data_IF_020012572127
#
_entry.id   IF_020012572127
#
_cell.length_a   1.000
_cell.length_b   1.000
_cell.length_c   1.000
_cell.angle_alpha   90.00
_cell.angle_beta   90.00
_cell.angle_gamma   90.00
#
_symmetry.space_group_name_H-M   'P 1'
#
loop_
_entity.id
_entity.type
_entity.pdbx_description
1 polymer ?
#
# COMPACT_ATOMS: atom_id res chain seq x y z
N UNK A 1 -24.34 7.23 4.79
CA UNK A 1 -23.76 6.66 3.80
C UNK A 1 -23.99 7.27 2.71
N UNK A 2 -25.41 7.35 2.20
CA UNK A 2 -25.46 7.90 0.98
C UNK A 2 -25.24 9.39 1.02
N UNK A 3 -25.55 10.55 1.72
CA UNK A 3 -25.21 11.83 1.19
C UNK A 3 -23.81 12.44 1.52
N UNK A 4 -22.89 11.37 1.94
CA UNK A 4 -21.35 11.35 2.14
C UNK A 4 -21.06 11.05 0.52
N UNK A 5 -21.83 10.14 -0.07
CA UNK A 5 -21.22 10.11 -1.64
C UNK A 5 -22.10 10.85 -2.46
N UNK A 6 -23.01 11.46 -2.31
CA UNK A 6 -23.32 12.66 -3.03
C UNK A 6 -22.95 13.83 -2.98
N UNK A 7 -21.92 14.11 -1.88
CA UNK A 7 -21.21 15.19 -1.82
C UNK A 7 -19.77 15.09 -2.51
N UNK A 8 -19.20 13.72 -2.94
CA UNK A 8 -17.97 13.34 -3.63
C UNK A 8 -17.76 14.24 -5.31
N UNK A 9 -18.73 14.56 -5.78
CA UNK A 9 -18.77 15.26 -6.70
C UNK A 9 -18.12 16.66 -7.14
N UNK A 10 -18.15 16.76 -5.78
CA UNK A 10 -17.25 18.27 -5.59
C UNK A 10 -15.75 18.38 -5.69
N UNK A 11 -15.17 19.68 -6.37
CA UNK A 11 -13.78 19.44 -7.19
C UNK A 11 -13.07 19.42 -5.70
N UNK A 12 -13.15 19.03 -4.65
CA UNK A 12 -12.39 19.45 -2.84
C UNK A 12 -11.54 17.98 -2.86
N UNK A 13 -11.17 16.64 -3.82
CA UNK A 13 -11.10 15.54 -3.63
C UNK A 13 -9.25 15.98 -4.18
N UNK A 14 -8.51 16.81 -3.72
CA UNK A 14 -6.60 17.13 -3.82
C UNK A 14 -6.75 15.80 -3.28
N UNK A 15 -6.66 15.60 -1.83
CA UNK A 15 -6.09 14.50 -1.14
C UNK A 15 -5.82 13.29 -1.53
N UNK A 16 -7.19 12.69 -1.84
CA UNK A 16 -6.58 11.64 -2.31
C UNK A 16 -6.26 11.49 -4.36
N UNK A 17 -6.13 12.31 -4.42
CA UNK A 17 -5.33 12.62 -5.82
C UNK A 17 -3.63 12.36 -5.77
N UNK A 18 -3.58 13.43 -5.19
CA UNK A 18 -1.71 13.27 -4.31
C UNK A 18 -1.80 12.17 -3.90
N UNK A 19 -2.71 11.45 -2.79
CA UNK A 19 -2.05 10.34 -2.37
C UNK A 19 -2.04 8.93 -3.21
N UNK A 20 -3.10 9.03 -4.21
CA UNK A 20 -2.77 8.56 -5.38
C UNK A 20 -1.43 8.70 -6.18
N UNK A 21 -1.06 9.94 -6.17
CA UNK A 21 0.15 9.92 -6.93
C UNK A 21 1.49 9.59 -6.58
N UNK A 22 1.65 10.14 -5.04
CA UNK A 22 2.48 9.35 -3.88
C UNK A 22 2.68 8.42 -3.94
N UNK A 23 1.41 7.40 -3.49
CA UNK A 23 1.46 5.88 -3.57
C UNK A 23 2.27 5.48 -4.84
N UNK A 24 2.18 6.11 -5.80
CA UNK A 24 2.54 5.34 -7.26
C UNK A 24 3.81 5.56 -7.39
N UNK A 25 3.99 7.10 -6.75
CA UNK A 25 5.72 7.03 -6.96
C UNK A 25 6.62 6.27 -6.00
N UNK A 26 5.69 6.30 -4.60
CA UNK A 26 7.09 5.38 -4.12
C UNK A 26 6.69 3.93 -4.04
N UNK A 27 5.91 3.34 -4.38
CA UNK A 27 5.72 2.07 -5.11
C UNK A 27 6.61 2.05 -6.52
N UNK A 28 6.91 2.49 -6.93
CA UNK A 28 7.70 2.57 -8.30
C UNK A 28 9.25 2.92 -7.85
N UNK A 29 9.57 3.73 -6.59
CA UNK A 29 10.85 3.87 -6.23
C UNK A 29 11.43 2.51 -5.50
N UNK A 30 10.43 2.16 -4.48
CA UNK A 30 10.71 1.20 -3.94
C UNK A 30 10.52 -0.55 -4.46
N UNK A 31 10.49 -0.07 -5.56
CA UNK A 31 10.17 -1.75 -6.39
C UNK A 31 11.35 -1.68 -7.68
N UNK A 32 12.13 -0.39 -7.91
CA UNK A 32 13.43 -0.31 -8.16
C UNK A 32 14.46 -0.57 -7.51
N UNK A 33 14.01 -0.05 -6.20
CA UNK A 33 15.06 -0.58 -5.50
C UNK A 33 15.16 -1.38 -4.59
N UNK A 34 14.12 -2.77 -4.85
CA UNK A 34 14.25 -4.14 -5.40
C UNK A 34 14.65 -4.59 -6.38
N UNK A 35 15.51 -4.06 -6.74
CA UNK A 35 16.49 -4.75 -8.00
C UNK A 35 17.50 -4.94 -8.01
N UNK A 36 18.51 -6.18 -7.53
CA UNK A 36 19.78 -6.57 -7.12
C UNK A 36 20.56 -4.97 -7.58
N UNK A 37 20.98 -5.24 -8.96
CA UNK A 37 21.51 -3.89 -9.61
C UNK A 37 21.80 -2.81 -8.83
N UNK A 38 20.16 -2.58 -8.47
CA UNK A 38 20.28 -0.92 -8.13
C UNK A 38 20.47 -0.55 -6.30
N UNK A 39 20.08 -2.19 -5.75
CA UNK A 39 20.30 -2.17 -4.27
C UNK A 39 22.12 -2.43 -4.11
N UNK A 40 23.30 -2.86 -5.20
CA UNK A 40 24.17 -2.83 -5.37
C UNK A 40 24.74 -1.16 -5.75
N UNK A 41 24.46 -0.97 -6.40
CA UNK A 41 24.61 0.24 -6.99
C UNK A 41 24.72 1.75 -5.72
N UNK A 42 23.26 1.67 -4.71
CA UNK A 42 23.15 2.24 -3.93
C UNK A 42 23.85 1.95 -2.66
N UNK A 43 23.93 0.79 -2.42
CA UNK A 43 25.34 0.24 -1.24
C UNK A 43 26.71 1.27 -1.57
N UNK A 44 26.85 0.78 -3.13
CA UNK A 44 28.57 1.40 -3.25
C UNK A 44 28.81 2.63 -3.41
N UNK A 45 27.51 3.70 -3.42
CA UNK A 45 27.66 4.98 -3.17
C UNK A 45 27.49 5.60 -2.06
N UNK A 46 26.30 4.97 -1.37
CA UNK A 46 26.51 5.63 0.52
C UNK A 46 26.93 4.56 0.89
N UNK A 47 28.03 3.53 1.06
CA UNK A 47 28.63 2.98 1.92
C UNK A 47 28.02 1.89 2.94
N UNK A 48 26.66 1.78 2.86
CA UNK A 48 25.83 2.03 3.85
C UNK A 48 25.05 0.34 3.13
N UNK A 49 25.52 -0.71 3.63
CA UNK A 49 25.05 -1.92 3.49
C UNK A 49 23.60 -1.32 3.54
N UNK A 50 22.73 -2.58 3.02
CA UNK A 50 20.84 -2.55 2.83
C UNK A 50 20.29 -1.73 2.94
N UNK A 51 21.22 -0.19 2.39
CA UNK A 51 20.24 1.01 2.68
C UNK A 51 19.27 0.92 1.27
N UNK A 52 19.16 0.48 0.42
CA UNK A 52 18.13 0.32 -0.38
C UNK A 52 17.03 -0.63 -0.26
N UNK A 53 17.41 -1.39 0.76
CA UNK A 53 16.49 -2.37 1.59
C UNK A 53 15.36 -1.72 2.27
N UNK A 54 16.22 -0.91 3.55
CA UNK A 54 15.51 0.27 4.03
C UNK A 54 14.95 1.03 3.35
N UNK A 55 14.96 1.92 2.12
CA UNK A 55 14.24 3.07 1.64
C UNK A 55 13.17 2.17 0.84
N UNK A 56 13.13 1.22 0.13
CA UNK A 56 12.56 0.42 -0.26
C UNK A 56 10.90 -0.26 0.49
N UNK A 57 11.67 -1.08 1.93
CA UNK A 57 10.36 -0.64 3.12
C UNK A 57 9.75 0.48 3.66
N UNK A 58 10.66 1.50 3.49
CA UNK A 58 9.86 2.86 4.37
C UNK A 58 9.03 3.13 2.90
N UNK A 59 9.53 2.83 1.55
CA UNK A 59 8.46 3.11 0.65
C UNK A 59 7.31 2.64 0.48
N UNK A 60 7.71 0.79 0.76
CA UNK A 60 5.92 0.21 1.09
C UNK A 60 5.26 0.35 1.97
N UNK A 61 5.35 1.23 3.18
CA UNK A 61 5.01 2.18 4.46
C UNK A 61 4.23 3.10 3.72
N UNK A 62 5.07 3.65 3.25
CA UNK A 62 4.69 5.32 2.24
C UNK A 62 3.72 4.86 1.48
N UNK A 63 4.00 3.70 0.78
CA UNK A 63 2.34 3.12 -0.33
C UNK A 63 1.64 3.09 0.35
N UNK A 64 1.56 2.41 1.81
CA UNK A 64 0.35 1.96 2.21
C UNK A 64 -0.45 2.81 2.78
N UNK A 65 0.71 3.89 3.58
CA UNK A 65 -0.16 5.41 4.24
C UNK A 65 -0.84 5.82 3.00
N UNK A 66 -0.61 5.68 2.00
CA UNK A 66 -1.15 6.48 0.86
C UNK A 66 -2.55 6.01 0.11
N UNK A 67 -2.77 4.60 0.70
CA UNK A 67 -3.56 3.92 0.62
C UNK A 67 -4.92 4.01 1.56
N UNK A 68 -4.05 4.50 2.79
CA UNK A 68 -4.74 4.03 4.03
C UNK A 68 -5.37 6.21 4.25
N UNK A 69 -4.82 7.09 3.66
CA UNK A 69 -4.77 8.42 3.37
C UNK A 69 -6.36 8.45 2.26
N UNK A 70 -6.23 7.38 1.33
CA UNK A 70 -7.49 7.28 0.41
C UNK A 70 -8.63 7.11 1.26
N UNK A 71 -8.45 6.05 1.90
CA UNK A 71 -9.41 5.01 2.71
C UNK A 71 -10.17 6.28 3.67
N UNK A 72 -9.45 7.02 4.19
CA UNK A 72 -9.67 7.83 5.24
C UNK A 72 -10.49 9.09 4.94
N UNK A 73 -10.08 9.69 3.66
CA UNK A 73 -11.07 10.44 2.59
C UNK A 73 -11.90 10.03 2.21
N UNK A 74 -12.15 8.83 2.09
CA UNK A 74 -13.79 8.27 1.28
C UNK A 74 -14.47 7.45 2.39
N UNK A 75 -14.03 7.77 3.41
CA UNK A 75 -14.74 6.81 5.06
C UNK A 75 -15.30 8.26 5.42
N UNK A 76 -14.59 9.28 5.69
CA UNK A 76 -14.87 10.32 7.10
C UNK A 76 -15.44 11.62 6.27
N UNK A 77 -16.76 12.28 7.29
CA UNK A 77 -17.18 13.65 6.93
C UNK A 77 -15.77 14.15 7.07
N UNK A 78 -16.12 15.72 6.53
CA UNK A 78 -15.14 16.73 6.20
C UNK A 78 -14.45 17.27 7.58
N UNK A 79 -15.27 16.89 8.96
CA UNK A 79 -15.58 17.22 10.28
C UNK A 79 -14.10 16.93 10.87
N UNK A 80 -14.59 15.12 10.32
CA UNK A 80 -13.40 14.30 10.99
C UNK A 80 -12.10 13.76 9.92
N UNK A 81 -11.99 14.30 8.91
CA UNK A 81 -11.07 13.40 7.78
C UNK A 81 -9.41 13.67 8.67
N UNK A 82 -9.57 15.47 8.86
CA UNK A 82 -7.79 16.08 9.08
C UNK A 82 -7.86 15.19 10.75
N UNK A 83 -8.58 14.98 11.57
CA UNK A 83 -8.17 14.17 12.43
C UNK A 83 -7.60 12.61 12.32
N UNK A 84 -8.77 12.00 11.41
CA UNK A 84 -8.46 10.86 10.68
C UNK A 84 -6.98 10.32 10.23
N UNK A 85 -6.47 11.44 9.20
CA UNK A 85 -5.33 11.69 8.44
C UNK A 85 -4.22 12.12 9.56
N UNK A 86 -4.21 12.98 10.90
CA UNK A 86 -3.14 13.19 11.47
C UNK A 86 -2.80 11.60 11.89
N UNK A 87 -3.95 10.92 12.67
CA UNK A 87 -3.31 10.12 13.29
C UNK A 87 -2.89 8.63 12.49
N UNK A 88 -3.50 8.49 11.63
CA UNK A 88 -2.84 7.69 10.57
C UNK A 88 -1.24 8.02 9.82
N UNK A 89 -1.11 9.14 9.54
CA UNK A 89 0.14 10.19 9.38
C UNK A 89 1.20 9.70 10.73
N UNK A 90 0.56 10.35 11.78
CA UNK A 90 1.54 9.99 13.26
C UNK A 90 1.98 8.77 13.33
N UNK A 91 0.84 7.51 13.14
CA UNK A 91 1.50 5.74 12.99
C UNK A 91 2.46 5.69 12.25
N UNK A 92 2.14 5.94 10.79
CA UNK A 92 3.20 5.89 9.84
C UNK A 92 4.39 6.74 9.88
N UNK A 93 4.33 7.67 10.73
CA UNK A 93 6.04 8.07 11.25
C UNK A 93 6.24 7.42 12.25
N UNK A 94 5.63 7.29 13.19
CA UNK A 94 6.16 6.51 14.15
C UNK A 94 6.80 4.91 13.89
N UNK A 95 6.39 4.00 12.50
CA UNK A 95 6.48 2.82 12.11
C UNK A 95 7.94 3.31 11.35
N UNK A 96 8.26 3.94 10.74
CA UNK A 96 9.28 4.54 9.88
C UNK A 96 10.60 4.81 10.87
N UNK A 97 10.06 5.53 12.05
CA UNK A 97 10.87 5.91 12.97
C UNK A 97 11.64 4.11 13.24
N UNK A 98 10.57 3.62 13.55
CA UNK A 98 10.72 2.25 14.72
C UNK A 98 11.91 1.28 13.44
N UNK A 99 11.49 1.42 12.40
CA UNK A 99 11.74 0.62 11.48
C UNK A 99 13.42 0.91 10.88
N UNK A 100 13.68 2.13 10.88
CA UNK A 100 15.08 3.15 11.10
C UNK A 100 15.61 3.12 12.10
N UNK A 101 15.07 2.68 13.45
CA UNK A 101 16.24 2.55 14.75
C UNK A 101 16.98 1.29 14.67
N UNK A 102 15.56 0.14 14.22
CA UNK A 102 16.04 -1.49 14.32
C UNK A 102 16.56 -1.58 12.92
N UNK A 103 16.74 -1.09 12.07
CA UNK A 103 18.00 -0.88 10.82
C UNK A 103 18.99 -0.78 11.14
N UNK A 104 19.01 0.42 12.16
CA UNK A 104 20.40 0.88 12.63
C UNK A 104 21.08 0.08 13.51
N UNK A 105 20.11 -0.54 14.16
CA UNK A 105 20.33 -1.76 15.48
C UNK A 105 21.33 -3.01 14.77
N UNK A 106 20.26 -3.48 13.80
CA UNK A 106 20.20 -4.97 12.38
C UNK A 106 21.43 -4.63 12.00
N UNK A 107 21.82 -4.00 11.07
CA UNK A 107 22.71 -4.05 9.58
C UNK A 107 23.85 -3.89 10.03
N UNK A 108 24.36 -4.95 9.96
CA UNK A 108 25.73 -5.60 9.86
C UNK A 108 26.13 -6.57 8.31
N UNK A 109 28.05 -5.96 7.81
CA UNK A 109 28.13 -6.74 7.17
C UNK A 109 27.20 -8.22 6.65
N UNK A 110 27.37 -8.27 5.24
CA UNK A 110 26.79 -9.73 5.36
C UNK A 110 25.65 -10.55 6.13
N UNK A 111 24.56 -9.45 6.71
CA UNK A 111 23.64 -9.61 7.28
C UNK A 111 22.17 -8.55 6.43
N UNK A 112 21.42 -9.52 5.94
CA UNK A 112 20.48 -9.04 4.87
C UNK A 112 19.06 -9.49 5.49
N UNK A 113 18.45 -7.74 5.25
CA UNK A 113 17.05 -7.96 6.14
C UNK A 113 16.12 -8.53 5.17
N UNK A 114 15.91 -9.41 5.02
CA UNK A 114 15.31 -11.20 4.24
C UNK A 114 14.81 -12.21 4.94
N UNK A 115 13.85 -13.07 4.91
CA UNK A 115 13.98 -14.25 5.59
C UNK A 115 14.90 -15.64 5.65
N UNK A 116 15.82 -15.33 4.73
CA UNK A 116 16.89 -16.07 4.91
C UNK A 116 17.87 -15.81 5.89
N UNK A 117 17.65 -14.74 6.69
CA UNK A 117 18.16 -13.93 7.79
C UNK A 117 16.98 -14.54 9.17
N UNK A 118 15.93 -15.36 8.81
CA UNK A 118 15.04 -15.12 10.01
C UNK A 118 15.40 -15.93 11.69
N UNK A 119 17.11 -16.43 11.51
CA UNK A 119 17.97 -16.75 12.89
C UNK A 119 18.48 -15.62 13.41
N UNK A 120 18.51 -14.27 13.22
CA UNK A 120 19.00 -13.31 13.45
C UNK A 120 17.34 -12.69 13.51
N UNK A 121 17.47 -12.25 15.62
CA UNK A 121 16.08 -11.95 16.14
C UNK A 121 16.01 -10.23 15.83
N UNK A 122 16.79 -9.37 15.93
CA UNK A 122 16.84 -8.60 15.83
C UNK A 122 16.27 -8.28 13.65
N UNK A 123 16.71 -8.81 12.85
CA UNK A 123 16.11 -8.98 11.80
C UNK A 123 14.46 -9.55 12.04
N UNK A 124 14.56 -10.85 12.36
CA UNK A 124 12.99 -10.77 12.29
C UNK A 124 12.37 -9.78 12.78
N UNK A 125 12.65 -8.97 14.15
CA UNK A 125 12.18 -7.89 14.78
C UNK A 125 11.54 -6.99 13.99
N UNK A 126 12.84 -6.47 13.13
CA UNK A 126 12.38 -5.45 11.96
C UNK A 126 11.03 -5.92 11.01
N UNK A 127 11.87 -7.03 10.28
CA UNK A 127 10.46 -7.85 9.37
C UNK A 127 9.24 -7.76 10.09
N UNK A 128 8.65 -8.09 10.95
CA UNK A 128 7.40 -8.47 11.89
C UNK A 128 6.86 -6.76 11.80
N UNK A 129 7.71 -5.98 12.32
CA UNK A 129 7.08 -4.53 12.25
C UNK A 129 6.59 -4.19 11.05
N UNK A 130 7.54 -4.64 10.47
CA UNK A 130 7.27 -3.69 8.51
C UNK A 130 6.07 -5.27 8.43
N UNK A 131 5.97 -6.36 8.18
CA UNK A 131 5.04 -7.55 8.29
C UNK A 131 3.61 -7.12 8.77
N UNK A 132 3.84 -6.38 9.59
CA UNK A 132 2.05 -6.39 11.31
C UNK A 132 1.89 -4.40 10.24
N UNK A 133 2.50 -3.38 9.95
CA UNK A 133 1.63 -2.93 9.48
C UNK A 133 1.48 -2.52 7.97
N UNK A 134 2.49 -3.67 7.37
CA UNK A 134 1.82 -4.09 6.09
C UNK A 134 0.49 -4.77 6.09
N UNK A 135 -0.04 -5.80 6.45
CA UNK A 135 -1.16 -6.62 7.17
C UNK A 135 -2.25 -5.49 7.29
N UNK A 136 -1.95 -5.06 8.49
CA UNK A 136 -3.13 -3.73 9.08
C UNK A 136 -3.67 -3.15 8.03
N UNK A 137 -2.57 -2.31 6.92
CA UNK A 137 -3.48 -1.55 6.41
C UNK A 137 -3.91 -2.05 4.85
N UNK A 138 -3.19 -3.06 4.61
CA UNK A 138 -3.63 -4.13 3.72
C UNK A 138 -5.03 -4.79 4.07
N UNK A 139 -5.45 -5.20 5.07
CA UNK A 139 -6.89 -5.59 5.76
C UNK A 139 -8.22 -4.59 5.68
N UNK A 140 -7.86 -3.22 5.84
CA UNK A 140 -8.76 -2.38 5.91
C UNK A 140 -8.33 -2.10 4.51
N UNK A 141 -7.83 -1.90 4.05
CA UNK A 141 -7.88 -1.57 2.52
C UNK A 141 -9.07 -2.43 1.47
N UNK A 142 -8.51 -3.43 2.26
CA UNK A 142 -9.25 -4.62 1.50
C UNK A 142 -10.69 -5.04 1.86
N UNK A 143 -11.16 -4.44 2.89
CA UNK A 143 -12.55 -4.43 3.37
C UNK A 143 -13.25 -3.37 3.22
N UNK A 144 -12.64 -2.24 3.02
CA UNK A 144 -12.89 -0.54 2.50
C UNK A 144 -13.27 -0.81 1.39
N UNK A 145 -12.43 -1.35 0.38
CA UNK A 145 -12.47 -1.46 -1.38
C UNK A 145 -13.72 -2.13 -1.53
N UNK A 146 -13.87 -3.67 -0.93
CA UNK A 146 -14.88 -4.53 -1.57
C UNK A 146 -16.11 -3.96 -0.80
N UNK A 147 -16.22 -3.49 0.13
CA UNK A 147 -17.25 -3.42 0.77
C UNK A 147 -17.75 -1.95 -0.22
N UNK A 148 -17.22 -0.60 -0.68
CA UNK A 148 -17.58 0.05 -1.47
C UNK A 148 -17.83 -0.17 -2.68
N UNK A 149 -17.04 -1.52 -3.34
CA UNK A 149 -17.48 -2.03 -5.08
C UNK A 149 -18.72 -3.03 -4.63
N UNK A 150 -19.11 -3.38 -3.39
CA UNK A 150 -20.66 -3.68 -3.64
C UNK A 150 -22.14 -2.94 -3.38
N UNK A 151 -21.17 -1.72 -2.69
CA UNK A 151 -22.81 -0.93 -2.47
C UNK A 151 -23.00 -0.16 -3.57
N UNK A 152 -21.88 -0.17 -4.71
CA UNK A 152 -22.51 0.24 -5.86
C UNK A 152 -23.49 0.01 -6.95
N UNK A 153 -24.47 1.04 -6.96
CA UNK A 153 -25.74 0.61 -8.17
C UNK A 153 -25.31 -0.09 -9.05
N UNK A 154 -26.42 -1.20 -9.53
CA UNK A 154 -25.75 -2.17 -10.59
C UNK A 154 -25.79 -1.32 -12.24
N UNK A 155 -26.60 0.21 -12.36
CA UNK A 155 -27.31 0.44 -13.23
C UNK A 155 -26.64 1.62 -14.23
N UNK A 156 -25.53 2.45 -14.43
CA UNK A 156 -24.62 3.23 -14.88
C UNK A 156 -23.58 2.29 -15.02
N UNK A 157 -23.29 2.80 -16.82
CA UNK A 157 -21.86 1.86 -17.28
C UNK A 157 -20.86 2.67 -16.64
N UNK A 158 -20.92 3.60 -15.85
CA UNK A 158 -19.51 4.47 -15.01
C UNK A 158 -19.14 3.42 -13.88
N UNK A 159 -20.56 3.19 -13.23
CA UNK A 159 -20.69 2.30 -11.94
C UNK A 159 -19.54 1.17 -11.95
N UNK A 160 -19.42 0.59 -13.48
CA UNK A 160 -18.78 -0.81 -13.28
C UNK A 160 -17.27 -0.36 -13.68
N UNK A 161 -16.83 0.96 -14.13
CA UNK A 161 -15.18 0.62 -14.04
C UNK A 161 -14.97 1.30 -12.72
N UNK A 162 -15.47 1.85 -11.68
CA UNK A 162 -15.27 2.34 -10.74
C UNK A 162 -15.26 0.99 -9.73
N UNK A 163 -16.64 0.25 -10.00
CA UNK A 163 -16.57 -1.35 -9.21
C UNK A 163 -15.21 -2.34 -9.72
N UNK A 164 -14.70 -2.61 -10.95
CA UNK A 164 -13.64 -2.91 -11.58
C UNK A 164 -12.94 -2.35 -10.66
N UNK A 165 -12.28 -1.31 -10.68
CA UNK A 165 -11.01 -0.69 -10.19
C UNK A 165 -10.93 -1.16 -8.49
N UNK A 166 -12.30 -0.90 -8.08
CA UNK A 166 -12.08 -1.01 -6.48
C UNK A 166 -11.93 -2.62 -6.17
N UNK A 167 -12.17 -3.70 -6.74
CA UNK A 167 -12.31 -5.01 -7.00
C UNK A 167 -11.07 -5.24 -6.76
N UNK A 168 -10.22 -4.72 -7.79
CA UNK A 168 -9.20 -5.05 -7.96
C UNK A 168 -8.04 -4.04 -6.87
N UNK A 169 -8.19 -3.21 -6.72
CA UNK A 169 -7.23 -2.61 -5.29
C UNK A 169 -7.76 -3.77 -3.77
N UNK A 170 -8.70 -4.39 -3.92
CA UNK A 170 -9.01 -5.28 -3.00
C UNK A 170 -8.65 -6.64 -3.07
N UNK A 171 -8.39 -7.06 -4.20
CA UNK A 171 -7.56 -8.79 -4.51
C UNK A 171 -6.81 -8.23 -4.23
N UNK A 172 -5.87 -7.14 -4.82
CA UNK A 172 -4.53 -6.72 -4.56
C UNK A 172 -3.63 -6.61 -3.31
N UNK A 173 -4.91 -5.80 -2.36
CA UNK A 173 -4.82 -6.04 -0.83
C UNK A 173 -4.97 -7.19 -0.21
N UNK A 174 -5.75 -7.73 -0.62
CA UNK A 174 -5.86 -9.28 -0.02
C UNK A 174 -4.74 -10.68 -0.24
N UNK A 175 -3.77 -10.10 -1.42
CA UNK A 175 -2.76 -10.92 -1.89
C UNK A 175 -1.84 -10.38 -0.68
N UNK A 176 -1.75 -8.94 -0.79
CA UNK A 176 -0.81 -8.25 0.14
C UNK A 176 -0.86 -9.18 1.73
N UNK A 177 -2.00 -9.22 2.20
CA UNK A 177 -2.61 -10.27 3.44
C UNK A 177 -1.98 -11.17 3.56
N UNK A 178 -2.32 -11.94 2.50
CA UNK A 178 -1.76 -13.29 1.89
C UNK A 178 -0.36 -13.28 2.07
N UNK A 179 0.58 -12.41 1.32
CA UNK A 179 2.12 -12.01 1.41
C UNK A 179 2.80 -11.81 3.04
N UNK A 180 2.30 -10.99 4.15
CA UNK A 180 2.57 -11.26 5.14
C UNK A 180 1.75 -11.97 6.38
N UNK A 181 1.01 -12.42 5.92
CA UNK A 181 1.08 -13.82 6.71
C UNK A 181 1.69 -15.10 6.11
N UNK A 182 2.50 -14.91 5.08
CA UNK A 182 2.95 -16.26 4.39
C UNK A 182 4.59 -15.89 4.98
N UNK A 183 5.15 -14.65 4.72
CA UNK A 183 6.72 -14.36 5.34
C UNK A 183 6.36 -13.74 6.84
N UNK A 184 5.40 -13.57 7.60
CA UNK A 184 5.27 -13.36 9.44
C UNK A 184 4.92 -14.65 9.38
N UNK A 185 4.32 -15.51 9.30
CA UNK A 185 4.19 -16.36 9.65
C UNK A 185 5.60 -17.42 9.71
N UNK A 186 5.87 -17.53 8.89
CA UNK A 186 7.51 -18.33 8.53
C UNK A 186 8.54 -17.53 9.53
N UNK A 187 8.57 -16.41 9.76
CA UNK A 187 9.98 -15.83 10.87
C UNK A 187 8.78 -15.96 12.45
N UNK A 188 7.69 -16.38 12.65
CA UNK A 188 7.42 -16.56 13.91
C UNK A 188 7.44 -18.33 13.71
N UNK A 189 7.30 -19.17 13.30
CA UNK A 189 7.80 -20.59 13.34
C UNK A 189 8.91 -20.66 13.38
N UNK A 190 10.57 -20.16 12.56
CA UNK A 190 11.69 -19.82 12.70
C UNK A 190 11.51 -19.47 14.37
N UNK A 191 10.90 -18.45 15.02
CA UNK A 191 11.08 -18.40 16.21
C UNK A 191 10.64 -19.04 17.05
N UNK A 192 9.98 -20.12 16.95
CA UNK A 192 9.66 -20.94 17.74
C UNK A 192 9.91 -22.38 17.06
N UNK A 193 11.21 -22.45 16.47
CA UNK A 193 11.91 -23.61 16.69
C UNK A 193 11.68 -24.58 15.10
N UNK A 194 10.27 -24.00 14.50
CA UNK A 194 9.78 -25.36 13.46
C UNK A 194 9.42 -24.17 12.23
N UNK A 195 10.54 -24.10 11.66
CA UNK A 195 10.17 -23.23 10.29
C UNK A 195 10.24 -24.54 9.39
N UNK A 196 9.04 -23.67 8.46
CA UNK A 196 8.78 -25.23 7.37
C UNK A 196 9.64 -24.63 6.09
N UNK A 197 10.12 -25.44 4.61
CA UNK A 197 11.34 -24.86 4.04
C UNK A 197 11.26 -23.56 3.17
N UNK A 198 12.27 -22.94 3.87
CA UNK A 198 12.09 -21.57 2.90
C UNK A 198 11.73 -21.05 1.47
N UNK A 199 12.14 -22.55 0.94
CA UNK A 199 12.19 -22.24 -0.93
C UNK A 199 10.18 -22.13 -0.73
N UNK A 200 9.35 -23.04 0.04
CA UNK A 200 7.65 -23.26 0.00
C UNK A 200 7.50 -21.53 0.46
N UNK A 201 8.14 -20.93 1.81
CA UNK A 201 7.58 -19.42 1.65
C UNK A 201 7.98 -18.81 0.66
N UNK A 202 9.34 -18.66 -0.04
CA UNK A 202 9.23 -17.97 -1.37
C UNK A 202 8.74 -17.95 -2.64
N UNK A 203 8.61 -19.32 -2.57
CA UNK A 203 7.58 -19.78 -3.75
C UNK A 203 6.01 -19.00 -3.35
N UNK A 204 6.01 -19.01 -2.58
CA UNK A 204 4.08 -18.27 -2.11
C UNK A 204 4.22 -16.87 -1.91
N UNK A 205 5.50 -16.05 -1.14
CA UNK A 205 5.15 -15.13 -1.09
C UNK A 205 5.84 -14.08 -2.20
N UNK A 206 6.83 -14.52 -3.01
CA UNK A 206 7.25 -13.56 -4.23
C UNK A 206 6.00 -13.27 -5.24
N UNK A 207 5.30 -14.00 -5.26
CA UNK A 207 4.27 -13.82 -6.53
C UNK A 207 2.95 -12.88 -5.80
N UNK A 208 2.88 -13.45 -4.47
CA UNK A 208 1.71 -12.47 -4.12
C UNK A 208 2.02 -11.20 -3.64
N UNK A 209 3.36 -10.67 -3.57
CA UNK A 209 4.06 -9.18 -3.89
C UNK A 209 3.73 -8.51 -4.63
N UNK A 210 4.12 -9.21 -5.76
CA UNK A 210 3.84 -8.95 -7.35
C UNK A 210 2.65 -8.59 -7.95
N UNK A 211 1.27 -9.91 -7.76
CA UNK A 211 -0.07 -10.04 -7.88
C UNK A 211 -0.47 -8.36 -6.61
N UNK A 212 -0.11 -8.33 -5.82
CA UNK A 212 -0.57 -7.03 -5.27
C UNK A 212 -0.27 -5.96 -5.44
N UNK A 213 0.99 -5.39 -6.06
CA UNK A 213 1.34 -4.57 -6.69
C UNK A 213 0.34 -4.25 -7.78
N UNK A 214 0.79 -4.91 -8.82
CA UNK A 214 -0.14 -4.93 -10.31
C UNK A 214 -1.57 -4.60 -9.65
N UNK A 215 -2.44 -5.60 -8.98
CA UNK A 215 -3.59 -5.07 -9.18
C UNK A 215 -4.10 -3.95 -8.51
N UNK A 216 -3.53 -3.70 -7.26
CA UNK A 216 -3.51 -2.15 -6.97
C UNK A 216 -3.18 -1.09 -7.79
N UNK A 217 -2.21 -1.02 -8.41
CA UNK A 217 -1.77 -0.11 -9.10
C UNK A 217 -2.94 0.13 -10.30
N UNK A 218 -3.65 -0.96 -11.08
CA UNK A 218 -4.11 -1.43 -12.37
C UNK A 218 -5.52 -0.88 -11.48
N UNK A 219 -5.79 -0.92 -10.33
CA UNK A 219 -7.07 -0.60 -9.77
C UNK A 219 -7.40 0.72 -9.26
N UNK A 220 -6.12 1.07 -8.88
CA UNK A 220 -6.53 2.71 -8.66
C UNK A 220 -6.16 3.43 -9.81
N UNK A 221 -5.67 2.77 -10.95
CA UNK A 221 -5.72 3.66 -12.76
C UNK A 221 -7.11 3.62 -12.97
N UNK A 222 -8.24 2.32 -12.67
CA UNK A 222 -9.03 2.40 -13.67
C UNK A 222 -10.44 3.42 -12.85
N UNK A 223 -9.49 3.44 -11.13
CA UNK A 223 -10.46 4.58 -10.35
C UNK A 223 -10.21 5.77 -10.74
N UNK A 224 -9.01 5.99 -10.99
CA UNK A 224 -8.42 7.75 -11.92
C UNK A 224 -9.26 8.05 -12.85
N UNK A 225 -9.21 7.23 -13.87
CA UNK A 225 -10.17 7.53 -15.56
C UNK A 225 -10.78 7.09 -15.36
N UNK A 226 -11.95 6.81 -14.35
CA UNK A 226 -13.31 7.25 -14.19
C UNK A 226 -13.59 8.70 -13.63
N UNK A 227 -12.76 8.98 -12.74
CA UNK A 227 -13.07 10.07 -11.70
C UNK A 227 -12.58 11.19 -12.91
N UNK A 228 -11.93 10.87 -13.73
CA UNK A 228 -11.43 12.12 -14.93
C UNK A 228 -12.63 12.20 -16.05
N UNK A 229 -12.89 11.00 -16.34
CA UNK A 229 -14.30 11.06 -17.35
C UNK A 229 -15.28 11.59 -16.90
N UNK A 230 -15.77 11.86 -15.71
CA UNK A 230 -16.84 12.34 -14.63
C UNK A 230 -16.75 13.75 -14.58
N UNK A 231 -15.83 14.17 -14.79
CA UNK A 231 -15.43 15.49 -14.64
C UNK A 231 -15.49 16.48 -15.85
N UNK A 232 -14.81 15.73 -17.17
CA UNK A 232 -15.06 15.91 -18.24
C UNK A 232 -16.71 16.35 -18.74
N UNK A 233 -17.25 15.45 -18.49
CA UNK A 233 -18.83 14.92 -18.40
C UNK A 233 -19.35 16.99 -17.90
N UNK A 234 -19.10 16.50 -16.84
CA UNK A 234 -19.71 17.80 -16.00
C UNK A 234 -19.36 18.86 -16.54
N UNK A 235 -18.12 19.02 -16.99
CA UNK A 235 -17.59 20.19 -17.57
C UNK A 235 -18.35 20.95 -19.18
N UNK A 236 -18.65 19.49 -19.63
CA UNK A 236 -19.22 19.76 -20.79
C UNK A 236 -20.76 20.16 -20.56
N UNK A 237 -21.71 19.77 -19.58
CA UNK A 237 -23.14 19.94 -19.11
C UNK A 237 -22.68 21.52 -19.04
N UNK A 238 -21.70 22.07 -17.99
CA UNK A 238 -22.04 23.50 -17.65
C UNK A 238 -21.79 24.32 -18.84
N UNK A 239 -21.09 24.16 -20.11
CA UNK A 239 -20.39 24.76 -20.96
C UNK A 239 -21.70 25.10 -21.95
N UNK A 240 -22.81 23.92 -21.74
CA UNK A 240 -24.06 24.28 -22.69
C UNK A 240 -24.99 25.62 -22.76
N UNK A 241 -24.95 25.67 -23.78
CA UNK A 241 -25.80 27.38 -23.74
C UNK A 241 -27.52 27.19 -23.15
N UNK A 242 -27.98 27.77 -22.06
CA UNK A 242 -29.38 27.65 -21.81
C UNK A 242 -30.13 28.03 -23.23
N UNK A 243 -30.47 26.67 -23.69
CA UNK A 243 -31.44 26.78 -24.86
C UNK A 243 -33.17 27.25 -24.42
#
# INVERSE_FOLDING_TARGET
>A
MRDAWNKRTQLTYRLARWGRSVSAAVCFLGSALSVPAVADWCAEVTRIDNIAKLVAHLCAVGFIAGLQIMVADWTYGREFVGTAMRVRLLIVALVEVLLTVLFLRSNRPGIEFTTDFADHRNVTGYLLVYLAFGAYGALETCAFCFAMARALPNRPSHAKTLRTGLLLVSVGAAATVGYTISKGGYLLANLAGNPWPLGVEKALSSPLAGLSILFILTGLTFVAVDSQRRRSAARTTLKAPAA
#
